data_IF_705246228718
#
_entry.id   IF_705246228718
#
_cell.length_a   1.000
_cell.length_b   1.000
_cell.length_c   1.000
_cell.angle_alpha   90.00
_cell.angle_beta   90.00
_cell.angle_gamma   90.00
#
_symmetry.space_group_name_H-M   'P 1'
#
loop_
_entity.id
_entity.type
_entity.pdbx_description
1 polymer ?
#
# COMPACT_ATOMS: atom_id res chain seq x y z
N UNK A 1 37.88 -7.79 -0.10
CA UNK A 1 38.20 -8.59 -1.25
C UNK A 1 36.94 -8.86 -2.03
N UNK A 2 36.47 -8.08 -3.48
CA UNK A 2 35.21 -8.73 -4.32
C UNK A 2 35.73 -9.51 -5.13
N UNK A 3 35.11 -11.16 -4.97
CA UNK A 3 35.63 -12.09 -5.35
C UNK A 3 35.25 -11.97 -6.99
N UNK A 4 35.91 -11.94 -8.33
CA UNK A 4 35.46 -11.78 -9.18
C UNK A 4 34.99 -13.38 -9.63
N UNK A 5 33.64 -13.40 -9.84
CA UNK A 5 33.39 -14.79 -10.55
C UNK A 5 33.25 -15.15 -12.09
N UNK A 6 34.56 -15.17 -12.63
CA UNK A 6 34.92 -15.54 -14.17
C UNK A 6 33.58 -16.99 -14.70
N UNK A 7 32.67 -16.67 -15.45
CA UNK A 7 31.81 -17.29 -15.75
C UNK A 7 30.62 -18.18 -14.72
N UNK A 8 29.71 -17.18 -14.16
CA UNK A 8 28.52 -17.82 -13.04
C UNK A 8 27.57 -18.37 -13.36
N UNK A 9 27.17 -19.30 -13.00
CA UNK A 9 26.32 -20.08 -13.45
C UNK A 9 24.39 -19.54 -13.28
N UNK A 10 23.93 -19.99 -14.45
CA UNK A 10 22.85 -19.09 -14.58
C UNK A 10 21.96 -19.35 -13.60
N UNK A 11 22.15 -20.05 -12.53
CA UNK A 11 21.53 -20.05 -10.90
C UNK A 11 21.84 -18.69 -10.49
N UNK A 12 23.50 -18.63 -10.52
CA UNK A 12 24.22 -17.61 -9.77
C UNK A 12 23.44 -16.01 -10.47
N UNK A 13 23.07 -16.01 -12.03
CA UNK A 13 23.14 -14.76 -11.79
C UNK A 13 21.34 -14.63 -11.89
N UNK A 14 20.44 -15.52 -11.85
CA UNK A 14 18.92 -15.52 -11.64
C UNK A 14 18.74 -14.84 -9.82
N UNK A 15 19.64 -15.92 -9.00
CA UNK A 15 20.06 -15.32 -7.63
C UNK A 15 20.23 -13.78 -7.46
N UNK A 16 21.20 -13.12 -8.24
CA UNK A 16 21.51 -11.51 -8.46
C UNK A 16 20.64 -11.45 -8.79
N UNK A 17 19.86 -11.30 -9.51
CA UNK A 17 18.74 -10.49 -10.20
C UNK A 17 17.61 -10.38 -9.46
N UNK A 18 17.58 -11.87 -8.68
CA UNK A 18 16.33 -11.93 -7.71
C UNK A 18 16.15 -10.69 -6.62
N UNK A 19 17.58 -10.91 -6.19
CA UNK A 19 18.10 -10.02 -4.98
C UNK A 19 18.12 -8.69 -5.13
N UNK A 20 18.79 -7.90 -6.39
CA UNK A 20 18.63 -6.86 -6.56
C UNK A 20 17.15 -6.40 -6.91
N UNK A 21 16.60 -7.08 -7.46
CA UNK A 21 15.37 -6.86 -7.92
C UNK A 21 14.24 -7.10 -6.38
N UNK A 22 14.67 -7.75 -5.26
CA UNK A 22 13.67 -7.67 -4.03
C UNK A 22 14.51 -5.95 -3.40
N UNK A 23 15.77 -5.75 -3.41
CA UNK A 23 16.43 -4.62 -3.24
C UNK A 23 16.14 -3.37 -3.57
N UNK A 24 15.29 -3.19 -4.86
CA UNK A 24 14.82 -1.98 -5.54
C UNK A 24 13.47 -2.31 -5.02
N UNK A 25 12.73 -3.04 -3.93
CA UNK A 25 11.57 -2.78 -3.89
C UNK A 25 11.65 -2.27 -2.57
N UNK A 26 12.37 -1.45 -1.98
CA UNK A 26 12.77 -0.62 -0.94
C UNK A 26 11.75 0.36 -1.30
N UNK A 27 10.46 0.19 -0.65
CA UNK A 27 9.66 1.48 -0.56
C UNK A 27 9.22 2.71 -1.41
N UNK A 28 8.38 1.79 -2.80
CA UNK A 28 7.35 2.98 -3.21
C UNK A 28 6.14 3.04 -1.94
N UNK A 29 6.79 3.10 -0.59
CA UNK A 29 5.56 4.19 -0.21
C UNK A 29 5.31 5.67 -0.72
N UNK A 30 4.82 5.95 -1.56
CA UNK A 30 4.57 7.02 -2.27
C UNK A 30 3.85 8.40 -1.27
N UNK A 31 4.84 8.43 -0.31
CA UNK A 31 5.16 9.55 0.39
C UNK A 31 5.61 10.63 -0.35
N UNK A 32 4.55 11.22 -1.38
CA UNK A 32 4.70 12.44 -1.97
C UNK A 32 3.18 13.37 -2.63
N UNK A 33 2.50 12.90 -1.07
CA UNK A 33 1.26 13.95 -1.73
C UNK A 33 1.29 14.86 -0.14
N UNK A 34 2.39 16.09 -0.28
CA UNK A 34 2.29 17.23 0.33
C UNK A 34 0.99 17.86 -0.59
N UNK A 35 -0.04 17.74 -0.25
CA UNK A 35 -1.19 18.27 -0.14
C UNK A 35 -1.71 18.35 0.86
N UNK A 36 -2.12 19.27 1.72
CA UNK A 36 -3.26 19.77 2.85
C UNK A 36 -3.44 18.89 3.51
N UNK A 37 -3.52 18.71 4.90
CA UNK A 37 -4.08 17.57 5.57
C UNK A 37 -5.39 17.99 5.37
N UNK A 38 -6.18 17.14 4.45
CA UNK A 38 -7.77 17.25 4.96
C UNK A 38 -7.85 16.95 6.36
N UNK A 39 -8.52 17.40 7.01
CA UNK A 39 -8.41 16.89 8.69
C UNK A 39 -9.92 16.33 8.06
N UNK A 40 -9.42 14.88 7.94
CA UNK A 40 -10.33 13.69 8.01
C UNK A 40 -11.07 13.86 9.65
N UNK A 41 -12.06 13.86 9.91
CA UNK A 41 -12.53 13.74 10.99
C UNK A 41 -12.59 12.13 12.10
N UNK A 42 -12.14 12.43 13.22
CA UNK A 42 -11.58 10.88 14.00
C UNK A 42 -12.59 10.43 13.96
N UNK A 43 -14.03 10.57 13.64
CA UNK A 43 -15.34 9.98 13.52
C UNK A 43 -15.28 8.72 12.21
N UNK A 44 -14.80 9.57 11.12
CA UNK A 44 -14.63 8.88 10.05
C UNK A 44 -13.61 7.86 9.92
N UNK A 45 -12.53 8.50 10.43
CA UNK A 45 -11.35 7.24 10.96
C UNK A 45 -11.69 5.84 11.68
N UNK A 46 -12.42 6.24 12.52
CA UNK A 46 -12.95 4.81 13.48
C UNK A 46 -13.85 4.16 12.57
N UNK A 47 -14.83 4.50 11.71
CA UNK A 47 -15.94 3.97 10.93
C UNK A 47 -15.14 3.35 9.66
N UNK A 48 -14.55 3.37 9.18
CA UNK A 48 -13.43 2.86 7.83
C UNK A 48 -12.70 1.95 8.46
N UNK A 49 -12.04 1.86 10.28
CA UNK A 49 -10.82 1.53 10.28
C UNK A 49 -12.23 -0.09 11.04
N UNK A 50 -13.51 0.33 11.77
CA UNK A 50 -14.80 -0.51 12.10
C UNK A 50 -14.74 -1.47 11.01
N UNK A 51 -15.02 -0.74 9.68
CA UNK A 51 -15.82 -1.41 8.39
C UNK A 51 -14.38 -2.52 7.98
N UNK A 52 -13.44 -1.62 7.60
CA UNK A 52 -12.18 -2.51 7.69
C UNK A 52 -11.49 -4.06 8.46
N UNK A 53 -11.83 -3.73 9.74
CA UNK A 53 -11.48 -4.87 10.40
C UNK A 53 -12.91 -5.78 10.66
N UNK A 54 -14.05 -5.35 10.54
CA UNK A 54 -15.55 -6.30 10.43
C UNK A 54 -15.34 -7.36 8.67
N UNK A 55 -14.86 -6.98 8.44
CA UNK A 55 -14.64 -7.04 6.87
C UNK A 55 -12.93 -6.98 5.65
N UNK A 56 -12.14 -7.76 6.48
CA UNK A 56 -10.54 -7.52 5.68
C UNK A 56 -10.74 -7.43 4.26
N UNK A 57 -11.80 -8.14 3.65
CA UNK A 57 -12.29 -8.15 2.12
C UNK A 57 -12.81 -7.68 1.56
N UNK A 58 -13.06 -6.19 1.89
CA UNK A 58 -13.80 -5.03 1.12
C UNK A 58 -13.10 -4.38 0.59
N UNK A 59 -13.60 -3.96 -0.73
CA UNK A 59 -13.04 -2.95 -1.51
C UNK A 59 -13.46 -1.71 -1.55
N UNK A 60 -12.62 -1.08 -1.99
CA UNK A 60 -13.09 0.65 -1.96
C UNK A 60 -14.40 1.16 -2.01
N UNK A 61 -15.00 0.38 -3.20
CA UNK A 61 -16.40 0.96 -3.50
C UNK A 61 -17.32 0.70 -2.52
N UNK A 62 -17.21 -0.79 -1.45
CA UNK A 62 -17.90 -1.69 -0.77
C UNK A 62 -17.93 -0.22 0.93
N UNK A 63 -16.83 -0.21 1.00
CA UNK A 63 -16.42 1.16 1.85
C UNK A 63 -17.42 2.65 1.45
N UNK A 64 -17.41 3.00 0.75
CA UNK A 64 -17.70 4.13 -0.08
C UNK A 64 -19.53 3.72 0.12
N UNK A 65 -19.92 2.76 0.37
CA UNK A 65 -21.93 2.74 0.98
C UNK A 65 -22.23 2.56 1.86
N UNK A 66 -20.90 2.07 2.98
CA UNK A 66 -21.19 2.44 4.36
C UNK A 66 -20.69 3.78 4.78
N UNK A 67 -19.69 4.71 4.26
CA UNK A 67 -19.11 5.90 4.42
C UNK A 67 -19.49 6.79 3.16
N UNK A 68 -20.64 7.12 2.85
CA UNK A 68 -21.20 8.04 2.17
C UNK A 68 -20.80 9.68 2.07
N UNK A 69 -20.22 9.68 2.84
CA UNK A 69 -19.60 10.95 3.82
C UNK A 69 -18.41 11.85 2.69
N UNK A 70 -17.36 11.04 2.71
CA UNK A 70 -16.42 11.44 1.68
C UNK A 70 -16.31 10.67 0.48
N UNK A 71 -15.33 11.80 -0.30
CA UNK A 71 -15.23 11.26 -1.37
C UNK A 71 -14.55 9.86 -1.75
N UNK A 72 -14.81 9.69 -3.11
CA UNK A 72 -13.63 8.34 -3.28
C UNK A 72 -12.25 8.25 -2.62
N UNK A 73 -11.85 9.58 -3.08
CA UNK A 73 -10.56 9.80 -3.17
C UNK A 73 -9.50 10.12 -1.55
N UNK A 74 -10.76 11.17 -1.38
CA UNK A 74 -10.67 11.32 0.87
C UNK A 74 -10.46 9.63 1.23
N UNK A 75 -11.54 8.47 0.91
CA UNK A 75 -11.21 7.36 1.03
C UNK A 75 -10.44 6.81 1.24
N UNK A 76 -9.89 6.72 -0.07
CA UNK A 76 -8.43 5.66 -0.53
C UNK A 76 -7.24 6.34 0.31
N UNK A 77 -6.71 7.69 0.68
CA UNK A 77 -6.19 8.65 1.31
C UNK A 77 -5.81 8.03 2.95
N UNK A 78 -7.56 8.06 3.16
CA UNK A 78 -7.94 7.50 4.12
C UNK A 78 -7.24 6.11 4.65
N UNK A 79 -7.55 5.26 4.00
CA UNK A 79 -7.16 3.60 4.09
C UNK A 79 -5.75 3.65 3.86
N UNK A 80 -4.83 4.26 2.79
CA UNK A 80 -3.49 3.80 2.28
C UNK A 80 -2.65 4.45 3.18
N UNK A 81 -2.78 5.89 3.40
CA UNK A 81 -2.24 6.77 4.14
C UNK A 81 -2.20 6.93 5.92
N UNK A 82 -3.27 6.69 6.21
CA UNK A 82 -3.62 6.80 7.38
C UNK A 82 -3.54 5.77 7.98
N UNK A 83 -4.48 4.34 7.69
CA UNK A 83 -4.27 3.26 7.83
C UNK A 83 -4.08 2.42 7.75
N UNK A 84 -2.75 2.54 6.56
CA UNK A 84 -1.71 1.92 5.70
C UNK A 84 -2.54 0.35 5.35
N UNK A 85 -3.78 0.30 5.09
CA UNK A 85 -3.77 -0.57 4.00
C UNK A 85 -3.81 -0.74 2.50
N UNK A 86 -2.92 -1.07 1.94
CA UNK A 86 -1.82 -0.60 0.86
C UNK A 86 -2.35 -1.99 -0.58
N UNK A 87 -3.37 -2.57 0.41
CA UNK A 87 -3.96 -3.90 -0.46
C UNK A 87 -5.54 -4.08 -0.01
N UNK A 88 -6.32 -2.95 -0.45
CA UNK A 88 -7.58 -3.61 -0.58
C UNK A 88 -7.80 -4.91 -1.79
N UNK A 89 -9.17 -5.58 -1.33
CA UNK A 89 -9.35 -6.22 -2.36
C UNK A 89 -9.55 -5.56 -3.79
N UNK A 90 -9.42 -6.01 -5.19
CA UNK A 90 -9.71 -5.62 -6.18
C UNK A 90 -11.25 -6.39 -6.56
N UNK A 91 -12.26 -5.37 -7.46
CA UNK A 91 -13.34 -5.56 -7.70
C UNK A 91 -13.29 -7.08 -8.71
#
# INVERSE_FOLDING_TARGET
MAASIQNPAISEVRSVIRFLRAKGRTNVDEKHRTGRPSVIPDALLRRTEEATQANRRLTLRELYKIIPEVSMSTLHECVTVTLGYHKLCAP
#
